data_IF_849291600531
#
_entry.id   IF_849291600531
#
_cell.length_a   1.000
_cell.length_b   1.000
_cell.length_c   1.000
_cell.angle_alpha   90.00
_cell.angle_beta   90.00
_cell.angle_gamma   90.00
#
_symmetry.space_group_name_H-M   'P 1'
#
loop_
_entity.id
_entity.type
_entity.pdbx_description
1 polymer ?
#
# COMPACT_ATOMS: atom_id res chain seq x y z
N UNK A 1 -5.62 -23.50 -1.64
CA UNK A 1 -4.37 -22.57 -0.94
C UNK A 1 -4.93 -21.58 0.00
N UNK A 2 -6.32 -21.26 -0.47
CA UNK A 2 -7.16 -20.31 0.86
C UNK A 2 -6.89 -20.59 2.09
N UNK A 3 -7.19 -22.15 2.71
CA UNK A 3 -7.51 -22.49 3.91
C UNK A 3 -6.51 -22.38 4.25
N UNK A 4 -4.76 -22.30 3.83
CA UNK A 4 -4.06 -22.28 4.78
C UNK A 4 -3.08 -21.15 4.95
N UNK A 5 -3.90 -19.55 4.31
CA UNK A 5 -3.79 -18.35 4.40
C UNK A 5 -4.87 -17.63 5.86
N UNK A 6 -5.69 -18.40 5.45
CA UNK A 6 -6.53 -18.12 7.06
C UNK A 6 -5.73 -19.16 7.86
N UNK A 7 -5.71 -19.97 7.87
CA UNK A 7 -4.40 -20.48 9.22
C UNK A 7 -3.82 -19.77 9.59
N UNK A 8 -2.56 -19.70 8.96
CA UNK A 8 -1.52 -18.38 8.68
C UNK A 8 -1.90 -16.98 9.72
N UNK A 9 -3.02 -16.76 8.97
CA UNK A 9 -3.22 -15.20 9.53
C UNK A 9 -3.70 -15.09 10.92
N UNK A 10 -4.80 -16.54 11.23
CA UNK A 10 -5.14 -17.42 12.66
C UNK A 10 -4.14 -17.07 13.54
N UNK A 11 -3.07 -17.84 13.07
CA UNK A 11 -1.51 -18.31 13.83
C UNK A 11 -1.08 -17.25 14.33
N UNK A 12 -1.07 -16.27 14.15
CA UNK A 12 -0.54 -14.92 14.71
C UNK A 12 -1.25 -14.06 14.81
N UNK A 13 -2.95 -14.37 15.57
CA UNK A 13 -4.23 -13.41 15.72
C UNK A 13 -4.48 -12.12 15.26
N UNK A 14 -4.61 -12.56 13.98
CA UNK A 14 -4.86 -11.65 12.81
C UNK A 14 -6.89 -12.22 12.97
N UNK A 15 -7.75 -11.58 12.92
CA UNK A 15 -9.23 -11.53 13.08
C UNK A 15 -9.79 -11.93 11.81
N UNK A 16 -9.83 -12.75 11.64
CA UNK A 16 -10.09 -13.52 9.97
C UNK A 16 -11.82 -13.76 9.98
N UNK A 17 -12.82 -13.18 10.78
CA UNK A 17 -14.44 -13.12 10.55
C UNK A 17 -14.71 -12.58 9.66
N UNK A 18 -13.87 -11.66 9.30
CA UNK A 18 -14.43 -10.68 7.98
C UNK A 18 -14.27 -10.88 6.84
N UNK A 19 -13.42 -11.99 6.83
CA UNK A 19 -12.04 -12.99 5.11
C UNK A 19 -13.93 -13.67 4.69
N UNK A 20 -14.01 -13.03 3.50
CA UNK A 20 -15.50 -14.14 2.64
C UNK A 20 -14.19 -14.71 1.96
N UNK A 21 -14.64 -15.94 1.79
CA UNK A 21 -14.53 -17.25 1.15
C UNK A 21 -15.47 -17.59 -0.27
N UNK A 22 -14.65 -17.08 -1.38
CA UNK A 22 -15.37 -17.83 -2.37
C UNK A 22 -15.03 -19.16 -2.80
N UNK A 23 -15.90 -19.67 -2.95
CA UNK A 23 -15.65 -21.49 -3.08
C UNK A 23 -15.33 -22.00 -4.81
N UNK A 24 -15.97 -21.10 -5.99
CA UNK A 24 -15.76 -20.57 -7.18
C UNK A 24 -14.85 -20.32 -7.48
N UNK A 25 -14.07 -19.22 -6.96
CA UNK A 25 -12.99 -18.54 -7.52
C UNK A 25 -11.68 -18.82 -6.75
N UNK A 26 -10.86 -19.26 -7.30
CA UNK A 26 -8.99 -18.93 -7.05
C UNK A 26 -9.28 -17.71 -5.78
N UNK A 27 -8.33 -18.01 -4.38
CA UNK A 27 -7.26 -16.87 -3.97
C UNK A 27 -6.60 -16.24 -4.80
N UNK A 28 -6.19 -14.84 -4.87
CA UNK A 28 -4.88 -14.21 -5.87
C UNK A 28 -3.65 -15.07 -6.04
N UNK A 29 -3.32 -15.07 -6.61
CA UNK A 29 -1.60 -15.84 -6.82
C UNK A 29 -0.69 -15.00 -7.80
N UNK A 30 0.44 -15.01 -7.11
CA UNK A 30 1.35 -14.03 -7.70
C UNK A 30 2.70 -15.22 -8.45
N UNK A 31 3.14 -14.90 -9.83
CA UNK A 31 4.05 -16.25 -9.91
C UNK A 31 5.13 -15.41 -10.76
N UNK A 32 6.27 -15.53 -10.19
CA UNK A 32 7.50 -15.11 -9.80
C UNK A 32 8.09 -15.48 -10.80
N UNK A 33 9.00 -14.88 -12.06
CA UNK A 33 10.20 -15.46 -12.44
C UNK A 33 11.10 -14.67 -12.18
N UNK A 34 12.15 -15.29 -12.22
CA UNK A 34 13.46 -14.60 -11.70
C UNK A 34 14.43 -15.30 -12.58
N UNK A 35 15.13 -14.35 -13.45
CA UNK A 35 16.74 -14.41 -14.40
C UNK A 35 18.02 -14.82 -13.48
N UNK A 36 18.80 -15.39 -14.70
CA UNK A 36 20.00 -15.42 -14.44
C UNK A 36 20.57 -14.64 -14.13
N UNK A 37 20.23 -12.76 -13.82
CA UNK A 37 20.59 -11.70 -13.71
C UNK A 37 20.10 -11.38 -12.31
N UNK A 38 19.28 -12.31 -11.87
CA UNK A 38 18.67 -12.15 -10.53
C UNK A 38 17.28 -10.86 -10.70
N UNK A 39 16.66 -10.43 -12.01
CA UNK A 39 15.99 -9.51 -12.47
C UNK A 39 14.49 -10.58 -12.32
N UNK A 40 13.51 -9.65 -11.46
CA UNK A 40 12.23 -10.55 -11.68
C UNK A 40 11.10 -9.89 -12.43
N UNK A 41 10.11 -10.86 -12.76
CA UNK A 41 9.19 -10.74 -13.92
C UNK A 41 7.62 -11.05 -13.19
N UNK A 42 6.67 -10.15 -12.86
CA UNK A 42 5.95 -11.30 -11.60
C UNK A 42 4.57 -10.55 -12.21
N UNK A 43 3.74 -11.77 -12.53
CA UNK A 43 2.29 -12.39 -13.53
C UNK A 43 1.63 -12.23 -12.04
N UNK A 44 0.59 -11.10 -11.79
CA UNK A 44 -0.80 -11.55 -10.68
C UNK A 44 -2.13 -12.00 -11.60
N UNK A 45 -2.33 -12.90 -10.67
CA UNK A 45 -3.60 -13.34 -11.04
C UNK A 45 -4.50 -12.72 -9.89
N UNK A 46 -5.78 -11.87 -10.13
CA UNK A 46 -6.53 -11.01 -8.91
C UNK A 46 -7.13 -12.23 -8.22
N UNK A 47 -7.72 -13.04 -9.03
CA UNK A 47 -8.48 -14.30 -8.60
C UNK A 47 -9.57 -13.66 -7.69
N UNK A 48 -9.70 -14.31 -6.30
CA UNK A 48 -10.89 -13.42 -5.35
C UNK A 48 -10.77 -12.21 -5.01
N UNK A 49 -9.50 -11.31 -5.09
CA UNK A 49 -9.47 -10.04 -4.71
C UNK A 49 -10.00 -9.25 -5.70
N UNK A 50 -9.84 -9.94 -7.22
CA UNK A 50 -10.94 -9.12 -8.38
C UNK A 50 -12.37 -8.59 -8.04
N UNK A 51 -12.42 -10.09 -7.07
CA UNK A 51 -14.14 -9.72 -6.60
C UNK A 51 -14.92 -8.81 -5.67
N UNK A 52 -13.82 -8.56 -4.78
CA UNK A 52 -14.45 -7.43 -3.99
C UNK A 52 -15.23 -6.54 -4.60
N UNK A 53 -16.46 -6.41 -4.01
CA UNK A 53 -17.61 -5.80 -4.57
C UNK A 53 -18.22 -4.72 -3.00
N UNK A 54 -19.21 -3.42 -3.60
CA UNK A 54 -19.56 -2.65 -2.78
C UNK A 54 -20.41 -3.16 -1.57
N UNK A 55 -21.26 -3.98 -1.99
CA UNK A 55 -22.03 -4.82 -1.09
C UNK A 55 -20.72 -5.05 -0.03
N UNK A 56 -20.07 -6.04 -0.47
CA UNK A 56 -18.87 -6.81 0.39
C UNK A 56 -18.43 -5.53 1.57
N UNK A 57 -18.36 -4.24 0.75
CA UNK A 57 -17.58 -3.61 1.99
C UNK A 57 -18.74 -2.96 2.92
N UNK A 58 -20.36 -2.60 2.42
CA UNK A 58 -21.40 -2.17 3.01
C UNK A 58 -21.67 -3.22 4.21
N UNK A 59 -21.41 -4.84 4.43
CA UNK A 59 -21.42 -5.97 4.93
C UNK A 59 -20.47 -5.73 6.25
N UNK A 60 -19.37 -5.20 5.85
CA UNK A 60 -18.64 -4.82 6.61
C UNK A 60 -18.20 -4.04 7.72
N UNK A 61 -19.14 -2.34 7.05
CA UNK A 61 -18.97 -1.49 7.32
C UNK A 61 -18.51 -0.97 9.01
N UNK A 62 -19.40 -1.49 9.72
CA UNK A 62 -19.42 -1.70 11.22
C UNK A 62 -17.47 -1.50 11.73
N UNK A 63 -16.84 -2.77 10.68
CA UNK A 63 -15.60 -2.62 11.40
C UNK A 63 -14.42 -1.70 10.99
N UNK A 64 -14.67 -1.31 9.40
CA UNK A 64 -14.43 -0.33 8.82
C UNK A 64 -14.64 1.61 9.71
N UNK A 65 -15.55 1.19 10.13
CA UNK A 65 -15.78 2.52 11.12
C UNK A 65 -15.05 2.43 12.53
N UNK A 66 -15.04 1.00 12.77
CA UNK A 66 -14.35 1.01 14.46
C UNK A 66 -12.69 0.98 14.33
N UNK A 67 -12.05 1.05 12.54
CA UNK A 67 -10.92 0.69 12.63
C UNK A 67 -10.82 2.47 12.50
N UNK A 68 -9.04 2.42 13.24
CA UNK A 68 -8.54 4.09 13.29
C UNK A 68 -7.55 4.25 11.84
N UNK A 69 -6.89 3.09 11.42
CA UNK A 69 -6.67 3.09 10.41
C UNK A 69 -6.81 2.64 9.20
N UNK A 70 -6.71 2.97 8.17
CA UNK A 70 -7.44 1.83 6.85
C UNK A 70 -5.60 1.98 6.17
N UNK A 71 -5.63 0.59 5.75
CA UNK A 71 -4.55 0.46 5.15
C UNK A 71 -5.17 -0.49 3.15
N UNK A 72 -4.78 0.14 2.29
CA UNK A 72 -5.21 -0.21 1.14
C UNK A 72 -4.18 -0.40 0.41
N UNK A 73 -4.46 -1.72 -0.81
CA UNK A 73 -3.72 -1.62 -2.07
C UNK A 73 -4.17 -1.52 -3.09
N UNK A 74 -3.80 -1.63 -4.24
CA UNK A 74 -4.28 -2.10 -5.38
C UNK A 74 -4.65 -3.35 -6.47
N UNK A 75 -4.50 -3.95 -5.31
CA UNK A 75 -4.97 -5.60 -5.74
C UNK A 75 -6.36 -6.05 -5.90
N UNK A 76 -7.20 -5.28 -5.29
CA UNK A 76 -9.05 -4.82 -5.49
C UNK A 76 -9.43 -3.89 -6.69
N UNK A 77 -10.79 -3.83 -7.32
CA UNK A 77 -11.01 -3.16 -7.85
C UNK A 77 -10.74 -1.77 -7.54
N UNK A 78 -10.12 -0.79 -8.17
CA UNK A 78 -9.91 0.57 -7.90
C UNK A 78 -11.18 1.30 -7.62
N UNK A 79 -12.10 1.12 -8.16
CA UNK A 79 -13.54 1.51 -7.74
C UNK A 79 -13.82 1.32 -6.60
N UNK A 80 -13.52 0.33 -5.75
CA UNK A 80 -13.73 -0.24 -4.58
C UNK A 80 -12.89 0.28 -3.47
N UNK A 81 -11.41 0.91 -3.98
CA UNK A 81 -10.50 1.65 -2.97
C UNK A 81 -10.93 2.79 -3.05
N UNK A 82 -11.56 3.84 -4.29
CA UNK A 82 -12.28 5.04 -4.34
C UNK A 82 -13.41 4.54 -3.04
N UNK A 83 -13.79 3.68 -3.40
CA UNK A 83 -15.63 4.02 -2.66
C UNK A 83 -15.11 3.58 -0.97
N UNK A 84 -14.10 2.89 -0.58
CA UNK A 84 -13.60 2.72 0.81
C UNK A 84 -12.94 4.12 1.37
N UNK A 85 -12.26 4.65 0.54
CA UNK A 85 -11.93 6.10 1.03
C UNK A 85 -13.02 7.18 0.83
N UNK A 86 -13.72 7.27 0.08
CA UNK A 86 -15.06 8.05 0.76
C UNK A 86 -15.39 7.96 1.81
N UNK A 87 -15.87 6.55 2.23
CA UNK A 87 -16.67 6.35 3.19
C UNK A 87 -15.80 6.39 4.53
N UNK A 88 -14.30 6.59 4.78
CA UNK A 88 -13.64 6.45 5.86
C UNK A 88 -13.07 8.11 6.04
N UNK A 89 -12.89 8.63 5.29
CA UNK A 89 -12.88 10.05 4.91
C UNK A 89 -14.01 11.33 5.47
N UNK A 90 -15.25 11.30 5.40
CA UNK A 90 -16.17 11.37 6.43
C UNK A 90 -16.23 10.82 7.43
N UNK A 91 -15.67 9.78 8.37
CA UNK A 91 -15.21 9.32 9.67
C UNK A 91 -13.85 9.69 10.26
N UNK A 92 -12.96 10.62 9.56
CA UNK A 92 -11.99 11.27 9.94
C UNK A 92 -10.56 9.94 10.23
N UNK A 93 -10.82 8.75 9.63
CA UNK A 93 -9.75 7.78 9.80
C UNK A 93 -8.69 8.04 8.94
N UNK A 94 -7.45 7.87 9.42
CA UNK A 94 -5.95 7.51 8.58
C UNK A 94 -6.17 6.62 7.67
N UNK A 95 -5.84 7.08 6.25
CA UNK A 95 -5.64 6.15 4.90
C UNK A 95 -4.54 5.87 4.88
N UNK A 96 -3.73 4.82 4.92
CA UNK A 96 -2.64 4.44 3.95
C UNK A 96 -2.71 3.62 2.65
N UNK A 97 -2.49 4.40 1.59
CA UNK A 97 -1.90 3.45 0.33
C UNK A 97 -1.41 2.82 -0.10
N UNK A 98 -0.34 1.72 -0.17
CA UNK A 98 0.34 1.01 -0.56
C UNK A 98 0.21 1.12 -2.35
N UNK A 99 0.18 1.73 -2.88
CA UNK A 99 0.18 2.35 -4.49
C UNK A 99 0.53 0.66 -5.19
N UNK A 100 0.29 -0.54 -4.53
CA UNK A 100 1.10 -1.59 -5.38
C UNK A 100 0.17 -2.62 -6.12
N UNK A 101 0.24 -3.39 -7.03
CA UNK A 101 0.81 -2.80 -8.30
C UNK A 101 0.46 -1.39 -8.45
N UNK A 102 1.69 -0.46 -9.21
CA UNK A 102 1.26 0.58 -8.96
C UNK A 102 0.53 0.46 -10.67
N UNK A 103 -0.31 1.39 -10.86
CA UNK A 103 -1.39 2.02 -11.80
C UNK A 103 -1.21 3.43 -12.39
N UNK A 104 -0.90 3.52 -13.79
CA UNK A 104 -0.77 5.21 -14.22
C UNK A 104 -2.35 5.10 -14.71
N UNK A 105 -2.25 6.82 -14.58
CA UNK A 105 -3.13 7.52 -13.97
C UNK A 105 -4.49 7.47 -13.06
N UNK A 106 -4.07 7.03 -11.89
CA UNK A 106 -4.95 7.15 -10.84
C UNK A 106 -5.88 8.23 -10.73
N UNK A 107 -7.15 8.02 -10.78
CA UNK A 107 -8.24 9.16 -10.68
C UNK A 107 -7.85 9.98 -9.24
N UNK A 108 -7.71 11.35 -9.53
CA UNK A 108 -7.25 12.67 -8.45
C UNK A 108 -8.34 12.35 -7.48
N UNK A 109 -9.36 11.72 -7.57
CA UNK A 109 -10.29 11.88 -6.28
C UNK A 109 -10.31 11.00 -5.65
N UNK A 110 -9.37 9.95 -6.24
CA UNK A 110 -9.05 8.58 -5.10
C UNK A 110 -7.49 9.18 -4.41
N UNK A 111 -6.73 9.70 -5.25
CA UNK A 111 -5.23 10.26 -4.43
C UNK A 111 -5.65 11.46 -3.14
N UNK A 112 -6.89 12.34 -3.68
CA UNK A 112 -6.85 13.81 -3.18
C UNK A 112 -7.53 13.48 -1.56
N UNK A 113 -6.65 13.93 -0.38
CA UNK A 113 -7.15 13.18 0.93
C UNK A 113 -6.50 12.23 1.22
N UNK A 114 -6.10 11.01 0.62
CA UNK A 114 -5.31 10.31 1.33
C UNK A 114 -4.00 10.92 2.25
N UNK A 115 -4.12 10.55 3.64
CA UNK A 115 -3.45 10.80 4.47
C UNK A 115 -1.89 10.47 4.18
N UNK A 116 -1.46 9.01 3.72
CA UNK A 116 -0.11 8.22 3.35
C UNK A 116 -0.20 7.62 2.05
N UNK A 117 0.79 7.88 0.88
CA UNK A 117 1.18 6.81 -0.32
C UNK A 117 2.27 6.32 0.31
N UNK A 118 2.77 5.19 -0.05
CA UNK A 118 3.72 4.70 -0.07
C UNK A 118 4.04 3.82 -1.29
N UNK A 119 4.39 4.65 -2.14
CA UNK A 119 5.16 3.85 -3.60
C UNK A 119 6.89 3.56 -2.94
N UNK A 120 7.22 2.75 -3.82
CA UNK A 120 8.51 2.63 -4.02
C UNK A 120 9.65 3.78 -5.16
N UNK A 121 10.58 3.64 -5.88
CA UNK A 121 10.89 3.93 -6.89
C UNK A 121 10.62 3.98 -8.06
N UNK A 122 10.12 2.45 -8.43
CA UNK A 122 9.28 2.28 -9.94
C UNK A 122 7.87 2.89 -9.70
N UNK A 123 7.26 2.63 -8.36
CA UNK A 123 5.62 2.91 -8.38
C UNK A 123 5.61 4.23 -8.60
N UNK A 124 6.32 5.46 -7.83
CA UNK A 124 6.80 6.21 -8.03
C UNK A 124 6.41 7.08 -9.47
N UNK A 125 7.81 6.36 -10.06
CA UNK A 125 7.91 6.76 -11.48
C UNK A 125 6.55 6.33 -12.34
N UNK A 126 5.85 5.20 -12.44
CA UNK A 126 4.64 4.89 -12.60
C UNK A 126 3.90 5.68 -12.59
N UNK A 127 2.96 5.95 -11.44
CA UNK A 127 2.04 7.00 -10.68
C UNK A 127 2.41 8.36 -11.06
N UNK A 128 3.38 8.87 -11.67
CA UNK A 128 4.04 10.55 -11.91
C UNK A 128 4.12 10.67 -13.40
N UNK A 129 4.41 9.54 -13.80
CA UNK A 129 4.83 9.26 -15.45
C UNK A 129 6.58 10.31 -15.62
N UNK A 130 7.14 10.93 -14.50
CA UNK A 130 8.00 11.34 -14.19
C UNK A 130 9.53 9.63 -14.53
N UNK A 131 10.42 10.42 -14.71
CA UNK A 131 11.73 9.45 -14.63
C UNK A 131 12.32 9.73 -13.34
N UNK A 132 12.66 8.50 -12.40
CA UNK A 132 13.50 8.82 -11.03
C UNK A 132 14.73 7.50 -11.30
N UNK A 133 15.28 9.09 -11.13
CA UNK A 133 16.94 8.19 -11.03
C UNK A 133 17.99 8.63 -10.27
N UNK A 134 17.82 9.55 -9.25
CA UNK A 134 18.26 10.13 -7.81
C UNK A 134 17.01 11.07 -6.84
N UNK A 135 18.05 11.17 -5.66
CA UNK A 135 16.96 11.95 -4.45
C UNK A 135 16.35 12.64 -5.48
N UNK A 136 16.44 13.78 -6.03
CA UNK A 136 16.52 14.79 -6.62
C UNK A 136 14.43 14.70 -7.64
N UNK A 137 14.49 13.91 -8.11
CA UNK A 137 14.05 13.19 -9.26
C UNK A 137 12.78 12.57 -8.37
N UNK A 138 12.82 11.91 -7.35
CA UNK A 138 12.28 11.32 -6.14
C UNK A 138 11.27 12.51 -5.52
N UNK A 139 12.02 13.60 -4.80
CA UNK A 139 11.44 14.49 -4.52
C UNK A 139 10.32 15.49 -5.31
N UNK A 140 10.84 15.68 -6.69
CA UNK A 140 10.30 16.42 -7.87
C UNK A 140 8.95 15.43 -8.07
N UNK A 141 8.84 14.33 -8.16
CA UNK A 141 7.77 13.24 -8.62
C UNK A 141 7.03 13.12 -7.39
N UNK A 142 7.62 13.01 -6.07
CA UNK A 142 6.49 12.99 -4.58
C UNK A 142 5.89 14.49 -4.59
N UNK A 143 6.44 15.16 -5.26
CA UNK A 143 5.54 16.86 -4.68
C UNK A 143 4.53 16.59 -5.84
N UNK A 144 4.57 16.03 -7.17
CA UNK A 144 3.66 15.50 -8.18
C UNK A 144 2.16 15.04 -7.21
N UNK A 145 2.33 13.99 -6.11
CA UNK A 145 1.34 13.60 -5.45
C UNK A 145 0.74 14.71 -4.51
N UNK A 146 1.61 15.25 -3.80
CA UNK A 146 1.14 15.89 -3.31
C UNK A 146 0.29 17.48 -3.43
N UNK A 147 0.55 17.50 -5.04
CA UNK A 147 0.12 18.20 -5.97
C UNK A 147 -1.40 17.92 -6.15
N UNK A 148 -1.42 16.68 -6.43
CA UNK A 148 -2.74 15.91 -6.60
C UNK A 148 -3.62 15.87 -5.50
N UNK A 149 -3.67 16.13 -3.96
CA UNK A 149 -3.94 16.41 -3.02
C UNK A 149 -3.66 15.43 -1.90
N UNK A 150 -2.38 14.30 -1.86
CA UNK A 150 -1.88 13.71 -0.70
C UNK A 150 -1.49 14.43 -0.08
N UNK A 151 -1.52 14.10 1.38
CA UNK A 151 -0.81 14.54 2.49
C UNK A 151 0.57 14.05 2.92
N UNK A 152 0.76 13.33 2.95
CA UNK A 152 2.26 12.93 3.10
C UNK A 152 2.36 11.58 2.28
N UNK A 153 3.90 12.09 1.35
CA UNK A 153 4.60 10.54 0.72
C UNK A 153 5.78 9.95 1.18
N UNK A 154 5.50 8.46 1.54
CA UNK A 154 6.79 8.22 1.68
C UNK A 154 7.76 7.37 0.39
N UNK A 155 8.43 7.65 0.13
CA UNK A 155 9.10 6.61 -0.99
C UNK A 155 10.06 5.73 -0.39
N UNK A 156 10.27 4.58 -0.61
CA UNK A 156 10.95 3.19 -0.08
C UNK A 156 11.74 3.14 -0.83
N UNK A 157 13.32 3.35 -0.75
CA UNK A 157 14.70 3.52 -1.53
C UNK A 157 15.49 1.94 -1.32
N UNK A 158 14.33 0.64 -1.23
CA UNK A 158 15.22 -0.64 -0.96
C UNK A 158 16.98 0.17 0.32
N UNK A 159 17.63 -0.72 0.14
CA UNK A 159 18.82 -0.54 0.85
C UNK A 159 19.80 0.84 1.14
N UNK A 160 18.78 2.00 0.48
CA UNK A 160 19.01 3.39 1.61
C UNK A 160 18.15 4.19 2.05
N UNK A 161 17.09 3.60 1.80
CA UNK A 161 16.24 3.75 3.20
C UNK A 161 15.02 4.86 2.83
N UNK A 162 14.28 5.35 3.18
CA UNK A 162 13.37 6.04 2.52
C UNK A 162 13.05 7.48 2.77
N UNK A 163 12.55 8.20 2.05
CA UNK A 163 12.33 9.63 2.10
C UNK A 163 10.99 10.12 2.52
N UNK A 164 10.79 10.95 3.31
CA UNK A 164 9.83 11.25 3.67
C UNK A 164 8.74 12.80 3.21
N UNK A 165 8.00 13.29 2.44
CA UNK A 165 7.88 14.50 2.08
C UNK A 165 6.24 14.56 2.43
N UNK A 166 6.01 15.76 2.76
CA UNK A 166 4.80 16.56 2.66
C UNK A 166 4.77 18.09 2.38
N UNK A 167 3.63 18.84 2.57
CA UNK A 167 3.93 20.25 1.69
C UNK A 167 4.97 21.17 3.22
N UNK A 168 5.45 20.83 4.01
CA UNK A 168 6.07 21.62 4.92
C UNK A 168 7.44 20.59 5.16
N UNK A 169 7.62 19.37 5.09
CA UNK A 169 8.98 18.94 5.40
C UNK A 169 9.26 17.68 3.97
N UNK A 170 10.39 17.70 4.18
CA UNK A 170 11.43 16.57 3.01
C UNK A 170 12.18 16.43 4.23
N UNK A 171 12.36 14.84 4.89
CA UNK A 171 13.25 14.09 5.21
C UNK A 171 13.40 12.93 4.58
N UNK A 172 14.80 12.74 4.87
CA UNK A 172 15.44 11.40 4.45
C UNK A 172 16.19 10.71 5.61
N UNK A 173 15.90 9.44 5.70
CA UNK A 173 15.90 8.07 6.77
C UNK A 173 16.79 7.14 5.73
N UNK A 174 17.89 6.56 6.35
CA UNK A 174 18.73 6.13 5.73
C UNK A 174 18.29 4.81 6.42
N UNK A 175 19.02 3.74 5.66
CA UNK A 175 17.98 2.34 5.99
C UNK A 175 19.18 1.92 7.22
N UNK A 176 18.92 0.86 8.02
CA UNK A 176 19.93 0.28 8.66
C UNK A 176 20.55 -0.54 8.26
N UNK A 177 22.14 -1.15 8.24
CA UNK A 177 22.99 -1.52 7.35
C UNK A 177 22.56 -3.11 7.92
N UNK A 178 22.02 -3.95 6.52
CA UNK A 178 21.38 -5.29 6.99
C UNK A 178 21.86 -6.30 5.78
N UNK A 179 22.47 -7.76 5.65
CA UNK A 179 22.60 -8.46 4.84
C UNK A 179 21.39 -8.60 4.27
N UNK A 180 20.44 -8.15 3.46
CA UNK A 180 19.28 -8.73 3.17
C UNK A 180 19.71 -10.15 2.37
N UNK A 181 18.57 -10.83 2.56
CA UNK A 181 18.85 -12.73 1.56
C UNK A 181 17.94 -12.38 1.15
N UNK A 182 16.72 -12.21 1.24
CA UNK A 182 15.17 -12.26 0.52
C UNK A 182 14.61 -10.50 1.13
N UNK A 183 13.88 -10.07 0.26
CA UNK A 183 13.39 -8.38 0.11
C UNK A 183 11.82 -8.76 0.08
N UNK A 184 11.39 -9.84 -0.37
CA UNK A 184 9.68 -10.17 -0.61
C UNK A 184 9.40 -9.74 0.87
N UNK A 185 7.77 -9.04 0.94
CA UNK A 185 7.08 -8.61 1.54
C UNK A 185 7.59 -7.10 2.61
N UNK A 186 9.21 -7.18 1.89
CA UNK A 186 9.75 -5.79 2.78
C UNK A 186 8.64 -4.79 2.42
N UNK A 187 7.92 -4.10 1.61
CA UNK A 187 7.37 -3.39 1.75
C UNK A 187 6.00 -3.63 3.09
N UNK A 188 5.42 -4.75 2.45
CA UNK A 188 4.15 -5.06 3.38
C UNK A 188 4.98 -4.74 5.26
N UNK A 189 5.77 -5.14 5.46
CA UNK A 189 6.88 -4.87 6.74
C UNK A 189 6.41 -3.29 7.19
N UNK A 190 7.18 -2.90 6.23
CA UNK A 190 7.45 -1.02 6.44
C UNK A 190 5.67 -0.71 6.80
N UNK A 191 4.59 -0.86 5.91
CA UNK A 191 3.67 -0.43 5.62
C UNK A 191 2.99 -1.14 6.78
N UNK A 192 2.73 -2.54 7.39
CA UNK A 192 2.65 -2.80 8.92
C UNK A 192 3.19 -2.11 9.94
N UNK A 193 4.50 -1.90 9.98
CA UNK A 193 5.05 -1.14 11.21
C UNK A 193 5.10 0.44 11.30
N UNK A 194 4.71 0.91 10.07
CA UNK A 194 4.55 2.53 10.03
C UNK A 194 2.95 2.62 10.44
N UNK A 195 1.70 1.80 10.46
CA UNK A 195 0.52 2.13 10.94
C UNK A 195 0.61 1.80 12.01
N UNK A 196 1.57 0.54 12.47
CA UNK A 196 1.49 0.08 14.24
C UNK A 196 2.21 1.69 14.96
N UNK A 197 3.19 2.07 14.31
CA UNK A 197 3.67 3.28 14.76
C UNK A 197 2.72 4.43 15.56
N UNK A 198 2.10 4.64 13.76
CA UNK A 198 0.75 5.95 13.71
C UNK A 198 -0.25 5.52 14.96
N UNK A 199 -0.99 4.04 14.94
CA UNK A 199 -1.81 3.72 16.05
C UNK A 199 -1.17 3.76 17.77
N UNK A 200 0.27 4.03 17.82
CA UNK A 200 1.10 4.29 19.08
C UNK A 200 1.22 5.69 19.10
N UNK A 201 0.68 6.50 18.21
CA UNK A 201 1.03 8.59 18.52
C UNK A 201 2.33 8.35 18.50
N UNK A 202 2.91 7.44 17.77
CA UNK A 202 4.15 7.91 17.62
C UNK A 202 4.43 9.09 16.44
N UNK A 203 5.34 9.88 16.29
CA UNK A 203 6.07 10.80 15.93
C UNK A 203 6.48 10.56 14.11
N UNK A 204 6.43 10.94 13.19
CA UNK A 204 7.04 10.47 12.43
C UNK A 204 8.20 10.52 12.09
N UNK A 205 8.94 10.63 12.87
CA UNK A 205 10.49 10.98 13.43
C UNK A 205 11.11 9.35 14.09
N UNK A 206 10.38 8.81 14.76
CA UNK A 206 10.20 7.52 15.44
C UNK A 206 10.14 6.22 15.09
#
# INVERSE_FOLDING_TARGET
KGEKLLESLKGVGVDISRIEVMNDIPTGQAFITVDDQGENAIIIIAGANGKVTKELIDSNLALIKQSDIIIMQLEIPLEIVGYVKKIVEEDGKIVILDPAPAIKDIPENILKGIDYIKPNETELQILTGMEVKNRKDITEAAKILIKKGVKNVIVTMGGDGCLYINKDIEEFFPAYPVKAIDTTAAGDCFTAAFALALSQNKNWKE
#
